data_IF_925026331556
#
_entry.id   IF_925026331556
#
_cell.length_a   1.000
_cell.length_b   1.000
_cell.length_c   1.000
_cell.angle_alpha   90.00
_cell.angle_beta   90.00
_cell.angle_gamma   90.00
#
_symmetry.space_group_name_H-M   'P 1'
#
loop_
_entity.id
_entity.type
_entity.pdbx_description
1 polymer ?
#
# COMPACT_ATOMS: atom_id res chain seq x y z
N UNK A 1 5.34 21.88 -16.44
CA UNK A 1 4.37 20.99 -17.17
C UNK A 1 4.45 19.72 -16.58
N UNK A 2 3.03 19.13 -16.68
CA UNK A 2 2.82 17.64 -16.26
C UNK A 2 2.86 17.08 -17.49
N UNK A 3 4.18 15.98 -17.95
CA UNK A 3 4.40 15.29 -19.21
C UNK A 3 3.44 14.39 -19.02
N UNK A 4 2.27 14.20 -19.63
CA UNK A 4 0.80 13.24 -19.81
C UNK A 4 0.97 12.01 -20.65
N UNK A 5 2.66 11.71 -20.40
CA UNK A 5 3.05 11.05 -21.44
C UNK A 5 3.16 9.17 -20.63
N UNK A 6 1.86 8.51 -21.61
CA UNK A 6 1.60 7.13 -20.89
C UNK A 6 2.53 6.16 -21.22
N UNK A 7 3.35 5.56 -20.62
CA UNK A 7 4.39 4.44 -20.69
C UNK A 7 3.98 3.39 -20.50
N UNK A 8 5.02 2.23 -21.37
CA UNK A 8 4.34 0.53 -20.87
C UNK A 8 4.23 0.57 -19.94
N UNK A 9 5.23 1.21 -18.32
CA UNK A 9 4.97 0.67 -17.60
C UNK A 9 3.95 0.96 -16.53
N UNK A 10 3.34 2.15 -17.38
CA UNK A 10 1.71 2.38 -16.58
C UNK A 10 0.36 1.59 -17.23
N UNK A 11 0.88 0.91 -17.85
CA UNK A 11 0.20 -0.18 -19.07
C UNK A 11 0.42 -1.17 -17.65
N UNK A 12 1.52 -1.79 -17.22
CA UNK A 12 1.92 -2.81 -16.30
C UNK A 12 1.19 -2.33 -15.36
N UNK A 13 1.37 -1.22 -14.99
CA UNK A 13 1.16 -1.06 -13.45
C UNK A 13 -0.54 -0.80 -13.39
N UNK A 14 -1.21 -0.40 -14.56
CA UNK A 14 -2.92 -0.35 -14.41
C UNK A 14 -3.27 -2.23 -14.63
N UNK A 15 -2.54 -2.81 -15.32
CA UNK A 15 -2.72 -4.38 -15.01
C UNK A 15 -2.62 -4.69 -13.52
N UNK A 16 -1.07 -5.05 -12.62
CA UNK A 16 -1.01 -5.32 -11.68
C UNK A 16 -2.38 -4.66 -10.39
N UNK A 17 -2.42 -3.53 -10.86
CA UNK A 17 -3.32 -2.74 -9.94
C UNK A 17 -4.75 -3.56 -9.85
N UNK A 18 -4.83 -3.12 -10.81
CA UNK A 18 -6.63 -3.89 -11.66
C UNK A 18 -6.62 -5.53 -10.97
N UNK A 19 -5.32 -5.96 -10.90
CA UNK A 19 -5.71 -7.72 -11.08
C UNK A 19 -5.26 -7.81 -9.32
N UNK A 20 -4.77 -6.79 -8.96
CA UNK A 20 -5.11 -7.03 -7.17
C UNK A 20 -5.85 -6.86 -6.42
N UNK A 21 -6.71 -5.62 -7.11
CA UNK A 21 -7.65 -5.17 -6.64
C UNK A 21 -8.98 -6.14 -6.69
N UNK A 22 -8.97 -6.41 -7.97
CA UNK A 22 -9.90 -7.53 -8.25
C UNK A 22 -10.12 -8.91 -7.22
N UNK A 23 -8.62 -9.34 -7.37
CA UNK A 23 -8.04 -10.46 -6.33
C UNK A 23 -8.78 -10.14 -4.83
N UNK A 24 -8.08 -8.79 -4.28
CA UNK A 24 -8.76 -8.03 -2.66
C UNK A 24 -10.48 -8.63 -2.80
N UNK A 25 -10.92 -7.72 -4.07
CA UNK A 25 -12.42 -7.74 -3.78
C UNK A 25 -13.29 -8.95 -4.24
N UNK A 26 -12.79 -9.83 -4.70
CA UNK A 26 -13.76 -11.02 -4.85
C UNK A 26 -13.24 -12.14 -3.37
N UNK A 27 -11.91 -11.83 -2.69
CA UNK A 27 -11.77 -12.81 -1.75
C UNK A 27 -12.99 -12.70 -0.28
N UNK A 28 -13.43 -13.54 -0.14
CA UNK A 28 -14.41 -13.84 0.38
C UNK A 28 -13.83 -13.88 1.91
N UNK A 29 -12.81 -14.11 2.68
CA UNK A 29 -12.22 -14.02 3.84
C UNK A 29 -11.85 -12.38 3.92
N UNK A 30 -12.01 -12.01 5.32
CA UNK A 30 -10.95 -10.64 5.62
C UNK A 30 -9.14 -11.34 5.68
N UNK A 31 -8.99 -12.11 5.86
CA UNK A 31 -7.85 -12.77 5.93
C UNK A 31 -7.07 -12.49 4.42
N UNK A 32 -7.82 -13.27 3.97
CA UNK A 32 -7.32 -12.95 1.94
C UNK A 32 -7.58 -11.61 1.78
N UNK A 33 -8.53 -11.11 1.85
CA UNK A 33 -8.43 -9.05 2.07
C UNK A 33 -7.43 -9.04 2.39
N UNK A 34 -7.13 -8.88 3.67
CA UNK A 34 -5.55 -8.26 4.40
C UNK A 34 -4.42 -9.07 3.77
N UNK A 35 -4.01 -10.12 2.89
CA UNK A 35 -2.83 -10.46 2.24
C UNK A 35 -3.13 -9.50 0.92
N UNK A 36 -3.81 -9.91 0.36
CA UNK A 36 -3.75 -8.79 -1.21
C UNK A 36 -3.42 -7.37 -0.77
N UNK A 37 -3.81 -6.77 0.08
CA UNK A 37 -3.25 -5.42 0.98
C UNK A 37 -2.22 -4.88 1.62
N UNK A 38 -1.46 -6.01 1.73
CA UNK A 38 0.16 -6.18 2.02
C UNK A 38 0.80 -6.17 1.02
N UNK A 39 0.69 -7.13 -0.35
CA UNK A 39 1.24 -7.45 -1.05
C UNK A 39 1.69 -5.97 -1.88
N UNK A 40 3.55 -5.40 -2.14
CA UNK A 40 3.70 -4.58 -2.79
C UNK A 40 4.19 -4.53 -4.11
N UNK A 41 2.81 -5.04 -4.66
CA UNK A 41 3.21 -5.62 -6.20
C UNK A 41 3.25 -3.61 -6.72
N UNK A 42 1.82 -3.06 -6.72
CA UNK A 42 2.57 -1.48 -7.35
C UNK A 42 3.52 -0.83 -6.79
N UNK A 43 4.11 -0.83 -5.46
CA UNK A 43 5.27 -0.15 -5.22
C UNK A 43 6.72 -0.90 -6.25
N UNK A 44 6.07 -2.77 -6.24
CA UNK A 44 7.47 -3.15 -6.96
C UNK A 44 7.63 -2.62 -8.08
N UNK A 45 6.35 -2.30 -8.90
CA UNK A 45 6.47 -1.82 -10.31
C UNK A 45 6.52 -0.28 -10.89
N UNK A 46 6.27 0.66 -9.48
CA UNK A 46 6.86 1.67 -9.56
C UNK A 46 8.19 2.27 -9.78
N UNK A 47 8.47 1.50 -8.35
CA UNK A 47 10.15 1.66 -8.26
C UNK A 47 11.04 1.37 -9.46
N UNK A 48 10.67 0.41 -10.27
CA UNK A 48 11.28 -0.09 -10.96
C UNK A 48 10.95 0.36 -12.60
N UNK A 49 9.81 1.06 -12.49
CA UNK A 49 9.32 1.85 -13.72
C UNK A 49 9.88 3.69 -13.76
N UNK A 50 10.32 3.69 -12.33
CA UNK A 50 11.08 5.24 -12.04
C UNK A 50 12.04 5.32 -12.09
N UNK A 51 13.32 3.80 -11.87
CA UNK A 51 14.33 3.84 -11.87
C UNK A 51 15.39 4.39 -11.01
N UNK A 52 14.94 5.07 -9.72
CA UNK A 52 15.20 5.52 -8.75
C UNK A 52 15.97 4.64 -7.49
N UNK A 53 16.81 5.01 -7.22
CA UNK A 53 17.60 4.22 -6.14
C UNK A 53 16.28 4.38 -4.71
N UNK A 54 15.95 2.99 -4.16
CA UNK A 54 15.19 2.76 -2.89
C UNK A 54 16.35 3.85 -1.50
N UNK A 55 15.50 4.64 -0.96
CA UNK A 55 15.80 6.13 -0.24
C UNK A 55 14.79 6.24 1.09
N UNK A 56 15.14 7.52 1.68
CA UNK A 56 14.46 7.83 3.41
C UNK A 56 13.22 8.50 2.72
N UNK A 57 12.58 8.86 1.29
CA UNK A 57 11.42 9.06 0.93
C UNK A 57 10.46 7.91 0.78
N UNK A 58 10.99 6.60 0.98
CA UNK A 58 10.03 5.23 0.55
C UNK A 58 9.72 5.42 1.77
N UNK A 59 10.16 5.72 2.92
CA UNK A 59 10.01 5.34 4.61
C UNK A 59 8.70 6.70 4.69
N UNK A 60 9.00 7.67 4.17
CA UNK A 60 8.29 8.96 4.97
C UNK A 60 6.74 8.95 4.11
N UNK A 61 7.30 7.98 2.55
CA UNK A 61 5.60 7.78 2.27
C UNK A 61 4.94 6.51 2.56
N UNK A 62 5.30 5.64 3.40
CA UNK A 62 4.45 4.52 3.73
C UNK A 62 3.82 5.29 5.13
N UNK A 63 4.36 6.40 6.12
CA UNK A 63 3.56 6.98 7.13
C UNK A 63 2.33 8.04 6.52
N UNK A 64 2.72 9.08 5.12
CA UNK A 64 1.55 9.21 4.56
C UNK A 64 0.74 7.99 4.13
N UNK A 65 0.74 7.39 3.69
CA UNK A 65 0.34 6.21 2.91
C UNK A 65 -0.83 5.41 4.42
N UNK A 66 -0.29 5.42 5.40
CA UNK A 66 -1.06 5.19 6.20
C UNK A 66 -2.33 6.45 7.17
N UNK A 67 -1.44 7.42 6.70
CA UNK A 67 -2.37 8.80 7.22
C UNK A 67 -3.87 8.41 6.35
N UNK A 68 -3.34 8.23 4.98
CA UNK A 68 -4.77 8.29 4.02
C UNK A 68 -5.26 7.25 4.76
N UNK A 69 -4.99 5.77 4.65
CA UNK A 69 -5.67 4.56 5.43
C UNK A 69 -6.75 5.33 6.66
N UNK A 70 -6.07 6.09 8.05
CA UNK A 70 -6.49 6.53 8.81
C UNK A 70 -7.69 7.67 8.77
N UNK A 71 -7.39 8.67 7.80
CA UNK A 71 -8.48 10.08 7.22
C UNK A 71 -9.91 9.00 6.91
N UNK A 72 -9.36 8.01 5.84
CA UNK A 72 -10.45 7.43 5.46
C UNK A 72 -11.03 6.40 6.17
N UNK A 73 -10.64 5.96 6.79
CA UNK A 73 -11.52 5.91 8.58
C UNK A 73 -12.10 6.31 9.48
N UNK A 74 -11.54 7.67 9.60
CA UNK A 74 -11.91 8.91 10.67
C UNK A 74 -13.28 9.19 9.99
N UNK A 75 -13.23 9.80 8.50
CA UNK A 75 -13.68 10.61 8.16
C UNK A 75 -15.68 9.66 7.72
N UNK A 76 -14.96 8.48 6.97
CA UNK A 76 -16.34 7.82 6.64
C UNK A 76 -17.21 7.44 7.42
N UNK A 77 -16.20 6.51 8.56
CA UNK A 77 -17.16 5.53 9.88
C UNK A 77 -16.90 6.16 11.04
N UNK A 78 -16.26 7.54 10.95
CA UNK A 78 -16.73 8.50 12.40
C UNK A 78 -17.24 9.59 11.97
N UNK A 79 -17.30 9.87 10.81
CA UNK A 79 -17.70 11.50 10.82
C UNK A 79 -19.44 11.08 9.55
N UNK A 80 -19.46 10.31 9.17
CA UNK A 80 -20.30 10.27 8.13
C UNK A 80 -19.96 10.35 6.57
N UNK A 81 -19.08 11.13 6.61
CA UNK A 81 -18.98 11.53 5.24
C UNK A 81 -18.82 10.54 3.85
N UNK A 82 -19.44 10.68 3.05
CA UNK A 82 -19.33 9.79 2.23
C UNK A 82 -17.85 9.86 1.13
N UNK A 83 -18.40 8.07 1.25
CA UNK A 83 -17.24 7.27 0.73
C UNK A 83 -15.97 7.82 -0.51
N UNK A 84 -16.65 7.89 -1.26
CA UNK A 84 -15.93 8.66 -2.30
C UNK A 84 -15.65 10.19 -2.31
N UNK A 85 -16.23 10.87 -1.27
CA UNK A 85 -15.65 12.23 -1.54
C UNK A 85 -14.24 12.25 -0.45
N UNK A 86 -14.54 11.22 0.59
CA UNK A 86 -13.46 11.01 1.58
C UNK A 86 -12.53 10.02 1.05
N UNK A 87 -12.65 8.94 -0.06
CA UNK A 87 -11.38 9.14 -1.06
C UNK A 87 -10.71 9.91 -1.94
N UNK A 88 -11.84 10.96 -2.37
CA UNK A 88 -10.67 12.34 -2.97
C UNK A 88 -10.55 12.90 -2.43
N UNK A 89 -10.68 13.04 -0.88
CA UNK A 89 -10.23 13.98 -0.21
C UNK A 89 -8.65 13.33 0.22
N UNK A 90 -8.84 11.86 1.15
CA UNK A 90 -7.58 11.51 0.82
C UNK A 90 -6.45 11.28 -0.07
N UNK A 91 -6.90 10.78 -1.23
CA UNK A 91 -6.11 11.20 -2.96
C UNK A 91 -5.22 12.21 -2.67
N UNK A 92 -6.24 13.71 -2.32
CA UNK A 92 -5.50 15.02 -2.58
C UNK A 92 -4.57 15.48 -1.28
N UNK A 93 -4.85 14.74 -0.03
CA UNK A 93 -3.99 14.87 0.92
C UNK A 93 -2.44 14.09 0.59
N UNK A 94 -2.97 12.70 0.55
CA UNK A 94 -1.36 12.25 0.10
C UNK A 94 -1.25 12.65 -1.04
N UNK A 95 -1.40 13.36 -2.21
CA UNK A 95 -0.48 14.04 -3.52
C UNK A 95 0.19 15.48 -3.15
N UNK A 96 -0.82 16.06 -2.31
CA UNK A 96 -0.35 17.50 -1.88
C UNK A 96 0.84 16.98 -1.12
N UNK A 97 0.66 16.45 -0.09
CA UNK A 97 1.53 15.93 1.18
C UNK A 97 3.09 15.77 0.44
N UNK A 98 3.07 14.77 -0.47
CA UNK A 98 3.90 14.07 -1.57
C UNK A 98 4.56 14.75 -2.05
N UNK A 99 3.92 15.96 -2.90
CA UNK A 99 4.54 17.32 -3.74
C UNK A 99 5.47 18.22 -2.41
N UNK A 100 4.89 17.98 -1.82
CA UNK A 100 5.17 19.63 -0.29
C UNK A 100 6.27 18.94 0.41
N UNK A 101 6.48 17.37 0.18
CA UNK A 101 7.21 16.65 1.22
C UNK A 101 8.78 15.95 0.22
N UNK A 102 8.29 16.24 -1.28
CA UNK A 102 9.17 15.59 -1.89
C UNK A 102 10.81 16.10 -2.04
N UNK A 103 10.32 17.13 -1.69
CA UNK A 103 11.96 18.92 -2.05
C UNK A 103 12.60 18.60 -0.45
N UNK A 104 11.46 18.17 0.65
CA UNK A 104 12.31 18.49 1.98
C UNK A 104 12.85 17.20 2.34
N UNK A 105 12.39 15.84 1.66
CA UNK A 105 13.15 14.54 2.23
C UNK A 105 14.72 14.52 2.21
N UNK A 106 15.71 14.12 3.27
CA UNK A 106 16.54 14.39 2.65
C UNK A 106 16.76 12.02 2.70
N UNK A 107 17.70 12.09 1.33
CA UNK A 107 17.75 11.34 0.89
C UNK A 107 19.11 10.07 0.75
N UNK A 108 19.81 10.79 2.07
CA UNK A 108 21.03 10.10 1.46
C UNK A 108 20.80 8.94 2.59
N UNK A 109 22.12 8.52 2.91
CA UNK A 109 21.94 6.92 3.69
C UNK A 109 21.89 7.22 5.24
N UNK A 110 22.20 8.33 5.83
CA UNK A 110 21.89 8.66 7.40
C UNK A 110 20.07 8.90 7.59
N UNK A 111 19.76 9.11 6.84
CA UNK A 111 18.14 9.55 6.56
C UNK A 111 17.34 8.10 6.54
N UNK A 112 17.98 6.90 5.24
CA UNK A 112 17.12 6.08 4.86
C UNK A 112 17.50 4.89 6.50
N UNK A 113 18.54 4.82 6.96
CA UNK A 113 18.84 3.91 8.00
C UNK A 113 17.57 4.79 9.62
N UNK A 114 17.93 5.95 9.59
CA UNK A 114 16.80 6.96 10.91
C UNK A 114 15.68 6.64 10.80
N UNK A 115 15.26 6.84 9.06
CA UNK A 115 13.86 6.56 8.70
C UNK A 115 13.35 4.71 9.03
N UNK A 116 14.18 3.51 8.71
CA UNK A 116 14.20 2.69 9.11
C UNK A 116 13.61 2.47 10.69
N UNK A 117 14.51 2.44 10.67
CA UNK A 117 14.17 2.32 12.41
C UNK A 117 12.60 2.94 13.40
N UNK A 118 12.57 3.80 12.34
CA UNK A 118 11.62 4.81 12.81
C UNK A 118 9.89 3.82 12.24
N UNK A 119 10.15 3.69 11.01
CA UNK A 119 8.68 2.95 10.91
C UNK A 119 8.86 1.44 11.32
N UNK A 120 9.71 1.03 11.81
CA UNK A 120 9.77 -0.39 12.50
C UNK A 120 9.31 -0.07 13.95
N UNK A 121 9.53 0.92 14.23
CA UNK A 121 9.19 1.23 16.15
C UNK A 121 7.91 1.93 15.80
N UNK A 122 7.20 2.45 14.94
CA UNK A 122 5.84 2.67 14.84
C UNK A 122 4.92 1.86 14.02
N UNK A 123 6.28 1.16 13.33
CA UNK A 123 4.88 -0.32 12.86
C UNK A 123 4.68 -1.26 13.74
N UNK A 124 5.88 -1.47 14.96
CA UNK A 124 5.80 -2.42 16.31
C UNK A 124 4.46 -1.60 17.36
N UNK A 125 4.78 -0.48 17.22
CA UNK A 125 4.06 0.28 18.24
C UNK A 125 2.29 0.09 17.90
N UNK A 126 1.86 0.65 16.63
CA UNK A 126 0.53 0.38 15.87
C UNK A 126 0.30 -0.70 16.09
N UNK A 127 1.06 -1.73 16.06
CA UNK A 127 0.56 -3.51 15.42
C UNK A 127 0.20 -3.55 16.93
N UNK A 128 0.66 -3.10 18.25
CA UNK A 128 0.35 -3.84 19.58
C UNK A 128 -1.08 -2.81 19.89
N UNK A 129 -0.94 -1.15 19.77
CA UNK A 129 -2.01 -0.20 20.34
C UNK A 129 -3.37 -0.56 19.67
N UNK A 130 -3.45 -1.40 18.02
CA UNK A 130 -5.18 -1.16 16.78
C UNK A 130 -5.27 -2.75 17.50
N UNK A 131 -6.11 -2.81 18.88
CA UNK A 131 -7.32 -3.79 18.98
C UNK A 131 -7.70 -4.52 17.83
N UNK A 132 -7.47 -5.65 17.97
CA UNK A 132 -8.54 -6.68 16.98
C UNK A 132 -9.96 -6.13 16.98
N UNK A 133 -10.70 -6.61 15.83
CA UNK A 133 -12.04 -6.32 15.58
C UNK A 133 -12.13 -7.45 14.67
N UNK A 134 -12.85 -8.21 14.85
CA UNK A 134 -13.64 -9.11 13.77
C UNK A 134 -14.65 -8.79 12.84
N UNK A 135 -14.55 -8.64 11.77
CA UNK A 135 -15.70 -8.09 10.73
C UNK A 135 -16.16 -9.23 9.52
N UNK A 136 -17.15 -8.89 9.27
CA UNK A 136 -17.98 -9.81 8.65
C UNK A 136 -17.29 -10.19 7.44
N UNK A 137 -17.26 -11.31 7.19
CA UNK A 137 -16.73 -11.50 5.41
C UNK A 137 -17.80 -11.13 4.57
N UNK A 138 -17.65 -10.48 3.58
CA UNK A 138 -18.03 -9.51 2.53
C UNK A 138 -17.41 -9.41 1.45
N UNK A 139 -18.05 -10.33 -0.06
CA UNK A 139 -17.36 -10.55 -1.20
C UNK A 139 -18.44 -9.21 -2.14
N UNK A 140 -17.77 -8.95 -2.98
CA UNK A 140 -18.57 -7.78 -3.77
C UNK A 140 -19.20 -8.72 -4.79
N UNK A 141 -20.87 -8.13 -4.80
CA UNK A 141 -21.97 -8.52 -5.63
C UNK A 141 -21.39 -8.33 -7.02
N UNK A 142 -20.85 -7.23 -7.28
CA UNK A 142 -20.49 -7.01 -8.61
C UNK A 142 -20.29 -8.26 -9.86
N UNK A 143 -20.91 -8.21 -11.40
CA UNK A 143 -20.45 -9.20 -11.69
C UNK A 143 -19.01 -8.30 -12.62
N UNK A 144 -18.34 -9.63 -13.01
CA UNK A 144 -16.96 -9.18 -13.50
C UNK A 144 -17.17 -8.81 -14.16
N UNK A 145 -17.55 -8.71 -15.06
CA UNK A 145 -17.55 -8.09 -16.38
C UNK A 145 -18.19 -6.68 -16.45
N UNK A 146 -18.91 -6.16 -15.00
CA UNK A 146 -19.12 -4.52 -15.21
C UNK A 146 -17.88 -4.31 -13.91
N UNK A 147 -17.10 -5.03 -12.80
CA UNK A 147 -16.31 -4.40 -12.07
C UNK A 147 -15.27 -4.41 -13.22
N UNK A 148 -14.48 -5.18 -13.73
CA UNK A 148 -13.23 -5.07 -14.65
C UNK A 148 -13.01 -3.67 -15.18
N UNK A 149 -14.42 -2.85 -16.44
CA UNK A 149 -14.16 -2.04 -16.96
C UNK A 149 -13.77 -0.83 -15.57
N UNK A 150 -14.81 -1.06 -14.83
CA UNK A 150 -14.64 0.21 -13.70
C UNK A 150 -12.97 0.38 -13.09
N UNK A 151 -12.71 -0.62 -12.74
CA UNK A 151 -11.23 -1.07 -11.86
C UNK A 151 -10.42 -0.81 -12.99
N UNK A 152 -10.00 -0.93 -14.02
CA UNK A 152 -9.12 -0.44 -15.22
C UNK A 152 -9.11 1.29 -15.26
N UNK A 153 -10.51 2.28 -15.80
CA UNK A 153 -10.67 3.32 -15.66
C UNK A 153 -10.38 3.79 -14.41
N UNK A 154 -10.74 3.27 -13.11
CA UNK A 154 -10.21 4.25 -12.02
C UNK A 154 -8.49 3.77 -11.36
N UNK A 155 -7.49 2.72 -12.04
CA UNK A 155 -6.94 2.53 -11.99
C UNK A 155 -5.86 3.33 -12.71
N UNK A 156 -6.21 3.76 -14.11
CA UNK A 156 -5.69 4.36 -15.14
C UNK A 156 -5.56 5.94 -14.70
N UNK A 157 -6.56 6.29 -14.14
CA UNK A 157 -6.70 7.57 -13.69
C UNK A 157 -6.04 7.80 -12.43
N UNK A 158 -6.02 6.94 -11.75
CA UNK A 158 -4.73 6.84 -10.51
C UNK A 158 -3.41 6.96 -10.81
N UNK A 159 -2.85 6.36 -12.25
CA UNK A 159 -1.41 6.16 -12.69
C UNK A 159 -1.41 7.75 -13.19
N UNK A 160 -2.20 8.15 -13.87
CA UNK A 160 -2.07 9.72 -14.56
C UNK A 160 -1.50 10.36 -13.49
N UNK A 161 -2.43 10.77 -11.99
CA UNK A 161 -2.21 11.51 -10.98
C UNK A 161 -0.36 11.07 -10.29
N UNK A 162 0.03 10.15 -10.84
CA UNK A 162 1.57 9.52 -10.19
C UNK A 162 2.50 10.15 -10.21
N UNK A 163 2.53 11.17 -11.67
CA UNK A 163 3.64 11.29 -12.65
C UNK A 163 4.71 12.41 -11.51
N UNK A 164 4.19 12.97 -10.45
CA UNK A 164 4.52 14.42 -10.03
C UNK A 164 5.27 13.70 -8.70
N UNK A 165 5.10 12.71 -7.87
CA UNK A 165 5.19 12.46 -6.83
C UNK A 165 6.38 12.11 -6.12
N UNK A 166 7.69 11.66 -7.21
CA UNK A 166 8.73 11.20 -7.35
C UNK A 166 9.01 10.12 -6.10
N UNK A 167 10.15 9.97 -5.27
CA UNK A 167 9.93 8.56 -4.35
C UNK A 167 8.66 8.58 -3.34
N UNK A 168 7.78 9.42 -3.33
CA UNK A 168 6.60 9.15 -2.91
C UNK A 168 5.40 8.43 -3.83
N UNK A 169 5.46 8.59 -5.19
CA UNK A 169 4.95 7.65 -6.03
C UNK A 169 4.87 6.29 -5.60
N UNK A 170 5.95 5.78 -5.14
CA UNK A 170 5.98 4.19 -4.47
C UNK A 170 5.11 3.88 -3.56
N UNK A 171 4.62 4.10 -2.63
CA UNK A 171 3.55 4.03 -1.46
C UNK A 171 2.33 5.04 -1.97
N UNK A 172 1.87 5.69 -3.08
CA UNK A 172 0.72 6.15 -4.25
C UNK A 172 -0.56 4.85 -3.76
N UNK A 173 -1.99 5.73 -2.95
CA UNK A 173 -2.65 4.58 -3.01
C UNK A 173 -3.46 3.82 -3.69
N UNK A 174 -3.12 3.45 -4.81
CA UNK A 174 -3.50 2.99 -6.09
C UNK A 174 -4.50 1.57 -5.51
N UNK A 175 -4.08 0.64 -4.86
CA UNK A 175 -4.87 -0.05 -4.85
C UNK A 175 -6.05 0.48 -3.02
N UNK A 176 -5.27 0.90 -2.61
CA UNK A 176 -6.38 1.35 -1.23
C UNK A 176 -6.97 2.25 -1.45
N UNK A 177 -7.40 3.01 -2.77
CA UNK A 177 -8.39 3.47 -3.12
C UNK A 177 -9.68 2.93 -3.29
N UNK A 178 -9.44 1.64 -4.19
CA UNK A 178 -10.34 1.02 -4.42
C UNK A 178 -10.72 0.34 -3.53
N UNK A 179 -9.66 -0.22 -2.20
CA UNK A 179 -9.89 -0.98 -1.06
C UNK A 179 -11.09 0.13 0.03
N UNK A 180 -10.62 1.24 -0.40
CA UNK A 180 -11.63 1.75 0.82
C UNK A 180 -12.89 1.55 0.16
N UNK A 181 -13.30 1.96 -0.79
CA UNK A 181 -14.49 1.85 -1.69
C UNK A 181 -15.37 0.54 -1.54
N UNK A 182 -14.30 -0.73 -1.33
CA UNK A 182 -15.07 -1.93 -1.51
C UNK A 182 -14.92 -2.68 -0.41
N UNK A 183 -14.21 -1.87 0.98
CA UNK A 183 -14.21 -2.11 2.63
C UNK A 183 -14.75 -0.97 3.29
N UNK A 184 -15.92 -0.17 2.46
CA UNK A 184 -16.43 0.98 3.30
C UNK A 184 -17.41 0.50 4.71
N UNK A 185 -17.98 -0.63 4.44
CA UNK A 185 -18.71 -0.97 5.71
C UNK A 185 -17.56 -1.71 6.53
N UNK A 186 -16.35 -2.17 6.03
CA UNK A 186 -15.66 -2.86 6.89
C UNK A 186 -13.94 -2.16 6.78
N UNK A 187 -13.85 -1.05 7.21
CA UNK A 187 -12.31 0.09 6.87
C UNK A 187 -11.48 -0.65 7.52
N UNK A 188 -12.03 -1.32 8.64
CA UNK A 188 -10.67 -1.65 9.57
C UNK A 188 -9.60 -3.19 8.61
N UNK A 189 -10.46 -3.43 7.68
CA UNK A 189 -9.93 -4.33 6.78
C UNK A 189 -8.55 -3.37 5.75
N UNK A 190 -9.05 -2.17 5.99
CA UNK A 190 -7.72 -1.58 5.38
C UNK A 190 -6.70 -1.09 6.21
N UNK A 191 -7.47 -0.38 7.21
CA UNK A 191 -6.57 0.34 8.46
C UNK A 191 -5.49 -0.86 9.42
N UNK A 192 -6.14 -1.80 9.09
CA UNK A 192 -4.96 -2.92 10.38
C UNK A 192 -3.69 -3.79 9.43
N UNK A 193 -3.70 -4.10 8.04
CA UNK A 193 -2.64 -4.32 7.09
C UNK A 193 -1.70 -3.00 7.24
N UNK A 194 -1.92 -1.97 7.29
CA UNK A 194 -0.81 -0.90 7.32
C UNK A 194 0.52 -1.27 8.74
N UNK A 195 0.02 -1.35 9.84
CA UNK A 195 1.14 -1.16 10.88
C UNK A 195 2.05 -2.48 10.37
N UNK A 196 1.43 -4.20 9.91
CA UNK A 196 2.27 -5.51 9.46
C UNK A 196 3.27 -4.53 8.18
N UNK A 197 2.09 -3.81 7.01
CA UNK A 197 3.61 -3.41 5.81
C UNK A 197 4.34 -2.93 6.65
N UNK A 198 4.23 -1.52 7.33
CA UNK A 198 5.64 -0.91 8.20
C UNK A 198 6.14 -1.80 8.34
N UNK A 199 6.43 -3.08 9.17
CA UNK A 199 7.03 -4.10 9.64
C UNK A 199 7.51 -4.70 8.79
N UNK A 200 7.28 -5.16 7.60
CA UNK A 200 7.53 -6.14 6.69
C UNK A 200 8.01 -5.58 4.75
N UNK A 201 7.73 -4.21 5.22
CA UNK A 201 8.43 -3.54 4.04
C UNK A 201 9.71 -2.90 4.34
N UNK A 202 10.06 -2.62 5.70
CA UNK A 202 11.17 -2.20 6.34
C UNK A 202 12.34 -3.12 6.02
N UNK A 203 12.44 -4.41 5.86
CA UNK A 203 13.31 -5.57 5.57
C UNK A 203 13.58 -5.92 4.12
N UNK A 204 12.49 -5.37 3.32
CA UNK A 204 12.42 -5.28 1.87
C UNK A 204 13.38 -3.88 1.27
N UNK A 205 13.27 -2.90 1.72
CA UNK A 205 13.73 -1.83 1.38
C UNK A 205 15.66 -1.85 1.70
N UNK A 206 15.69 -2.67 3.20
CA UNK A 206 16.97 -2.69 3.61
C UNK A 206 17.43 -3.68 2.28
N UNK A 207 17.17 -4.54 2.27
CA UNK A 207 17.73 -5.49 1.20
C UNK A 207 17.55 -5.30 -0.18
N UNK A 208 17.19 -4.46 -0.51
CA UNK A 208 16.81 -4.18 -1.75
C UNK A 208 17.79 -3.12 -1.92
N UNK A 209 18.30 -1.75 -0.59
CA UNK A 209 19.00 -0.80 -0.57
C UNK A 209 20.68 -1.27 -0.91
N UNK A 210 20.80 -2.35 0.09
CA UNK A 210 21.96 -2.87 0.13
C UNK A 210 22.71 -3.63 -1.12
N UNK A 211 21.46 -4.66 -1.79
CA UNK A 211 21.80 -5.16 -3.32
C UNK A 211 21.76 -4.19 -4.41
N UNK A 212 21.39 -3.75 -4.49
CA UNK A 212 21.42 -2.56 -5.93
C UNK A 212 21.86 -1.55 -6.19
N UNK A 213 23.15 -1.48 -5.27
CA UNK A 213 24.13 -0.95 -5.38
C UNK A 213 25.34 -1.66 -6.18
N UNK A 214 25.89 -2.70 -6.16
CA UNK A 214 26.41 -4.22 -6.94
C UNK A 214 25.81 -4.55 -7.52
N UNK A 215 24.04 -4.76 -8.08
CA UNK A 215 23.46 -5.83 -8.49
C UNK A 215 22.46 -5.21 -9.21
N UNK A 216 22.45 -3.72 -9.10
CA UNK A 216 20.75 -2.94 -9.86
C UNK A 216 19.88 -3.25 -8.98
N UNK A 217 19.11 -2.17 -9.16
CA UNK A 217 17.12 -2.18 -8.80
C UNK A 217 16.64 -3.63 -9.22
N UNK A 218 16.76 -4.44 -9.96
CA UNK A 218 15.68 -4.92 -10.59
C UNK A 218 16.15 -6.20 -9.56
N UNK A 219 17.96 -6.99 -9.02
CA UNK A 219 17.97 -7.42 -8.47
C UNK A 219 17.70 -7.18 -6.60
N UNK A 220 18.05 -5.96 -6.52
CA UNK A 220 17.57 -5.67 -5.44
C UNK A 220 16.82 -5.31 -4.72
N UNK A 221 14.90 -5.55 -5.80
CA UNK A 221 14.12 -5.18 -5.66
C UNK A 221 13.48 -6.89 -5.43
N UNK A 222 14.22 -8.09 -6.37
CA UNK A 222 13.64 -9.30 -6.09
C UNK A 222 14.53 -9.96 -4.74
N UNK A 223 15.44 -9.81 -4.41
CA UNK A 223 16.48 -9.78 -2.75
C UNK A 223 15.32 -9.55 -1.86
N UNK A 224 14.73 -7.64 -1.78
CA UNK A 224 13.77 -7.53 -1.05
C UNK A 224 12.61 -8.65 -1.17
N UNK A 225 12.29 -8.88 -1.74
CA UNK A 225 10.60 -10.10 -1.87
C UNK A 225 11.07 -10.66 -1.05
N UNK A 226 11.97 -11.18 -1.06
CA UNK A 226 12.67 -12.91 -0.55
C UNK A 226 12.21 -12.43 1.51
N UNK A 227 12.82 -11.11 1.46
CA UNK A 227 12.69 -10.45 2.68
C UNK A 227 11.37 -10.14 3.56
N UNK A 228 10.60 -9.55 2.21
CA UNK A 228 9.21 -9.18 2.80
C UNK A 228 8.25 -10.43 3.25
N UNK A 229 8.49 -11.55 2.38
CA UNK A 229 7.89 -12.70 2.33
C UNK A 229 8.10 -13.69 3.79
N UNK A 230 9.42 -13.77 3.98
CA UNK A 230 9.89 -13.79 5.85
C UNK A 230 9.75 -13.05 6.45
N UNK A 231 9.55 -11.87 6.57
CA UNK A 231 8.75 -11.15 7.46
C UNK A 231 7.86 -11.16 7.52
N UNK A 232 6.41 -11.36 6.39
CA UNK A 232 5.22 -11.54 6.43
C UNK A 232 4.71 -13.04 7.07
N UNK A 233 5.75 -13.70 7.12
CA UNK A 233 5.41 -15.43 7.54
C UNK A 233 4.98 -15.63 8.73
N UNK A 234 5.28 -15.03 9.86
CA UNK A 234 5.30 -15.10 11.60
C UNK A 234 3.36 -14.60 11.54
N UNK A 235 3.09 -13.54 10.82
CA UNK A 235 2.01 -12.45 10.94
C UNK A 235 1.21 -13.37 10.14
N UNK A 236 1.48 -13.86 9.13
CA UNK A 236 0.17 -15.24 8.30
C UNK A 236 -0.07 -16.50 9.43
N UNK A 237 0.68 -17.03 9.84
CA UNK A 237 0.80 -17.99 10.56
C UNK A 237 0.30 -17.66 11.78
N UNK A 238 0.41 -16.81 12.42
CA UNK A 238 -0.29 -16.51 13.83
C UNK A 238 -1.84 -15.92 13.70
N UNK A 239 -2.19 -15.27 12.39
CA UNK A 239 -3.67 -15.37 11.81
C UNK A 239 -4.11 -16.88 11.71
N UNK A 240 -3.85 -17.83 11.78
CA UNK A 240 -4.38 -19.25 11.53
C UNK A 240 -4.77 -19.76 12.66
N UNK A 241 -4.03 -19.79 14.06
CA UNK A 241 -4.15 -20.57 15.17
C UNK A 241 -5.32 -20.02 15.90
N UNK A 242 -5.52 -18.37 15.81
CA UNK A 242 -7.32 -17.79 16.53
C UNK A 242 -7.91 -18.64 15.69
N UNK A 243 -8.25 -18.09 14.63
CA UNK A 243 -9.57 -18.76 13.65
C UNK A 243 -9.53 -20.66 14.22
N UNK A 244 -8.66 -21.36 14.33
CA UNK A 244 -8.85 -22.83 14.95
C UNK A 244 -9.41 -22.63 16.12
N UNK A 245 -9.40 -21.55 17.23
CA UNK A 245 -9.36 -21.87 18.53
C UNK A 245 -10.53 -20.95 18.62
N UNK A 246 -11.56 -20.19 17.89
CA UNK A 246 -12.79 -19.62 18.22
C UNK A 246 -13.35 -20.39 17.36
N UNK A 247 -13.19 -21.53 16.92
CA UNK A 247 -14.17 -22.91 16.57
C UNK A 247 -14.34 -23.82 17.40
N UNK A 248 -14.28 -23.96 18.57
CA UNK A 248 -13.76 -24.72 19.74
C UNK A 248 -14.58 -24.54 20.87
#
# INVERSE_FOLDING_TARGET
MIDVAFTRWDAVLVVVVTLQSLAMAYAESPKWKRLFLTLPLPFTVIVLSVGRPIDGSNFLSILVLFAYTQLCRVLHARLGTPIVFTIALGVAFYTVTGFVLADLVPTGDRAFWIGSIIIVAIGFALHFALKRVDETPIRTTLPLRAKLPILLAVSTLLVLLKNGLQGFAGFFPLVSVIAAYETRTTLWTLAKPAPILMITLTPMLIVARLVQEPYGLGTGMAAGWIAFLFALLPFWLSEKNTIEQNKM
#
